data_IF_923634479705
#
_entry.id   IF_923634479705
#
_cell.length_a   1.000
_cell.length_b   1.000
_cell.length_c   1.000
_cell.angle_alpha   90.00
_cell.angle_beta   90.00
_cell.angle_gamma   90.00
#
_symmetry.space_group_name_H-M   'P 1'
#
loop_
_entity.id
_entity.type
_entity.pdbx_description
1 polymer ?
#
# COMPACT_ATOMS: atom_id res chain seq x y z
N UNK A 1 -15.33 -6.94 -22.47
CA UNK A 1 -14.64 -5.42 -20.85
C UNK A 1 -16.66 -5.61 -20.54
N UNK A 2 -15.83 -6.14 -18.87
CA UNK A 2 -16.33 -5.63 -17.88
C UNK A 2 -16.36 -4.16 -17.53
N UNK A 3 -17.74 -3.56 -17.62
CA UNK A 3 -17.10 -1.99 -17.57
C UNK A 3 -17.05 -1.84 -15.43
N UNK A 4 -15.71 -1.15 -15.36
CA UNK A 4 -15.39 -1.41 -14.41
C UNK A 4 -15.75 -0.09 -13.77
N UNK A 5 -16.47 -0.30 -12.20
CA UNK A 5 -17.17 0.56 -11.39
C UNK A 5 -16.11 1.61 -10.95
N UNK A 6 -16.15 3.00 -10.85
CA UNK A 6 -15.64 3.76 -10.19
C UNK A 6 -14.20 3.16 -9.58
N UNK A 7 -15.39 2.73 -7.87
CA UNK A 7 -14.97 2.24 -6.16
C UNK A 7 -13.68 1.19 -7.08
N UNK A 8 -14.02 0.32 -8.10
CA UNK A 8 -13.10 -0.83 -8.75
C UNK A 8 -11.98 0.20 -9.10
N UNK A 9 -11.86 0.84 -9.86
CA UNK A 9 -10.63 1.59 -10.44
C UNK A 9 -9.86 2.05 -9.22
N UNK A 10 -10.16 2.86 -8.47
CA UNK A 10 -9.57 3.51 -7.35
C UNK A 10 -9.31 2.50 -6.39
N UNK A 11 -9.75 1.16 -6.14
CA UNK A 11 -9.29 0.04 -5.41
C UNK A 11 -8.40 -0.78 -6.07
N UNK A 12 -8.35 -0.71 -7.27
CA UNK A 12 -7.44 -1.63 -8.18
C UNK A 12 -6.13 -1.69 -7.24
N UNK A 13 -5.44 -2.75 -6.93
CA UNK A 13 -4.16 -2.65 -6.55
C UNK A 13 -4.03 -1.88 -5.17
N UNK A 14 -5.07 -1.46 -4.42
CA UNK A 14 -4.85 -0.19 -3.81
C UNK A 14 -4.11 -0.85 -2.12
N UNK A 15 -4.44 -2.17 -1.83
CA UNK A 15 -4.34 -2.28 -0.65
C UNK A 15 -2.98 -3.61 -0.73
N UNK A 16 -2.32 -3.10 -0.13
CA UNK A 16 -0.71 -3.48 0.06
C UNK A 16 -0.99 -4.35 1.31
N UNK A 17 -1.05 -5.98 1.41
CA UNK A 17 -1.24 -6.78 2.58
C UNK A 17 -0.06 -6.91 3.43
N UNK A 18 0.05 -6.66 4.58
CA UNK A 18 0.63 -6.43 5.90
C UNK A 18 0.54 -6.88 6.79
N UNK A 19 0.15 -8.07 7.00
CA UNK A 19 -0.36 -9.11 7.85
C UNK A 19 0.61 -9.11 8.93
N UNK A 20 1.88 -9.26 8.94
CA UNK A 20 2.98 -9.49 10.15
C UNK A 20 2.77 -8.37 10.87
N UNK A 21 2.51 -7.01 10.50
CA UNK A 21 2.34 -5.93 11.26
C UNK A 21 1.49 -5.61 12.08
N UNK A 22 1.49 -4.63 13.31
CA UNK A 22 0.68 -4.73 14.00
C UNK A 22 -0.87 -3.83 13.57
N UNK A 23 -2.18 -3.87 13.85
CA UNK A 23 -2.19 -4.75 15.10
C UNK A 23 -2.28 -6.50 14.63
N UNK A 24 -2.34 -6.73 13.48
CA UNK A 24 -2.90 -8.11 13.29
C UNK A 24 -1.94 -9.26 13.80
N UNK A 25 -0.29 -8.20 13.41
CA UNK A 25 0.84 -9.18 13.99
C UNK A 25 1.21 -10.80 13.63
N UNK A 26 0.58 -11.00 12.74
CA UNK A 26 0.84 -12.68 12.30
C UNK A 26 1.81 -13.18 12.45
N UNK A 27 2.12 -14.19 12.24
CA UNK A 27 3.33 -15.18 11.55
C UNK A 27 3.28 -15.43 10.56
N UNK A 28 4.49 -15.60 9.81
CA UNK A 28 4.22 -15.68 8.38
C UNK A 28 3.80 -16.95 7.75
N UNK A 29 3.57 -17.87 8.35
CA UNK A 29 2.53 -19.03 7.72
C UNK A 29 1.15 -18.57 7.46
N UNK A 30 -0.16 -18.09 8.71
CA UNK A 30 -1.04 -17.50 8.16
C UNK A 30 -0.91 -16.28 7.82
N UNK A 31 -0.01 -15.40 7.57
CA UNK A 31 -0.04 -14.04 6.30
C UNK A 31 0.41 -14.94 5.21
N UNK A 32 1.13 -16.20 5.01
CA UNK A 32 1.47 -16.10 3.24
C UNK A 32 -0.10 -16.99 3.32
N UNK A 33 -0.46 -18.25 4.27
CA UNK A 33 -1.74 -18.51 3.18
C UNK A 33 -2.97 -17.16 3.04
N UNK A 34 -3.07 -16.31 3.68
CA UNK A 34 -4.09 -15.49 3.52
C UNK A 34 -3.96 -14.98 2.38
N UNK A 35 -2.70 -14.41 2.06
CA UNK A 35 -2.44 -13.33 0.73
C UNK A 35 -2.40 -14.72 -0.25
N UNK A 36 -2.41 -15.90 -0.37
CA UNK A 36 -2.39 -16.84 -1.66
C UNK A 36 -4.22 -16.97 -1.47
N UNK A 37 -4.91 -17.22 -0.32
CA UNK A 37 -6.11 -16.94 -0.89
C UNK A 37 -6.55 -15.94 -1.77
N UNK A 38 -6.31 -14.77 -0.54
CA UNK A 38 -7.28 -13.38 -1.39
C UNK A 38 -6.48 -13.40 -3.06
N UNK A 39 -5.37 -13.17 -3.25
CA UNK A 39 -4.88 -14.06 -4.70
C UNK A 39 -5.76 -15.04 -5.59
N UNK A 40 -6.50 -15.87 -5.07
CA UNK A 40 -7.56 -16.77 -5.79
C UNK A 40 -9.03 -16.19 -5.60
N UNK A 41 -9.52 -15.34 -4.69
CA UNK A 41 -10.69 -14.55 -4.15
C UNK A 41 -10.96 -13.62 -5.90
N UNK A 42 -12.53 -13.37 -5.45
CA UNK A 42 -13.12 -12.16 -6.40
C UNK A 42 -12.83 -10.66 -6.54
N UNK A 43 -11.87 -10.53 -4.98
CA UNK A 43 -11.25 -9.59 -4.71
C UNK A 43 -10.29 -9.06 -5.06
N UNK A 44 -8.95 -10.10 -5.85
CA UNK A 44 -7.90 -9.91 -5.93
C UNK A 44 -7.47 -8.89 -6.65
N UNK A 45 -8.09 -8.40 -7.48
CA UNK A 45 -7.87 -7.19 -8.11
C UNK A 45 -7.46 -5.83 -7.38
N UNK A 46 -8.13 -5.72 -6.24
CA UNK A 46 -8.24 -5.01 -4.92
C UNK A 46 -6.89 -5.15 -4.07
N UNK A 47 -6.01 -6.58 -4.69
CA UNK A 47 -4.88 -6.89 -3.98
C UNK A 47 -3.33 -6.06 -4.11
N UNK A 48 -3.14 -5.83 -3.87
CA UNK A 48 -1.62 -4.86 -4.03
C UNK A 48 -0.45 -5.74 -3.56
N UNK A 49 0.62 -5.59 -2.79
CA UNK A 49 2.15 -6.42 -2.91
C UNK A 49 1.72 -6.89 -1.80
N UNK A 50 2.49 -7.90 -0.99
CA UNK A 50 3.05 -8.81 0.23
C UNK A 50 3.71 -7.89 0.75
N UNK A 51 4.14 -7.36 1.80
CA UNK A 51 5.26 -7.08 2.62
C UNK A 51 5.68 -7.43 3.33
N UNK A 52 7.10 -8.45 3.17
CA UNK A 52 8.07 -8.84 4.21
C UNK A 52 9.06 -8.15 4.37
N UNK A 53 9.32 -8.15 5.16
CA UNK A 53 10.77 -8.07 5.90
C UNK A 53 12.15 -8.51 5.31
N UNK A 54 13.12 -8.38 4.87
CA UNK A 54 14.13 -8.98 4.27
C UNK A 54 14.71 -10.01 5.26
N UNK A 55 14.88 -9.28 6.59
CA UNK A 55 15.04 -10.08 8.14
C UNK A 55 14.69 -11.49 7.44
N UNK A 56 13.04 -11.92 7.13
CA UNK A 56 12.03 -12.92 7.50
C UNK A 56 12.24 -13.27 6.25
N UNK A 57 12.94 -13.82 4.67
CA UNK A 57 12.96 -14.20 3.86
C UNK A 57 13.13 -15.61 3.99
N UNK A 58 14.43 -16.49 4.87
CA UNK A 58 14.05 -17.40 4.99
C UNK A 58 12.75 -18.19 5.76
N UNK A 59 12.26 -17.43 6.11
CA UNK A 59 11.11 -17.92 6.85
C UNK A 59 9.80 -18.02 6.16
N UNK A 60 9.72 -16.68 5.18
CA UNK A 60 8.94 -16.62 3.88
C UNK A 60 9.01 -17.90 2.64
N UNK A 61 10.38 -17.82 2.46
CA UNK A 61 10.59 -19.29 1.67
C UNK A 61 10.38 -20.88 2.02
N UNK A 62 10.46 -20.78 3.46
CA UNK A 62 9.75 -22.20 4.10
C UNK A 62 8.35 -22.30 4.24
N UNK A 63 7.46 -21.47 3.72
CA UNK A 63 5.97 -21.12 4.41
C UNK A 63 5.17 -21.46 2.90
N UNK A 64 6.22 -19.95 2.04
CA UNK A 64 5.02 -20.09 0.75
C UNK A 64 5.89 -21.23 -0.16
N UNK A 65 6.53 -22.30 -0.12
CA UNK A 65 7.16 -23.00 -1.43
C UNK A 65 6.08 -23.62 -2.06
N UNK A 66 4.87 -24.44 -1.41
CA UNK A 66 4.00 -25.04 -1.92
C UNK A 66 2.75 -24.10 -2.65
N UNK A 67 2.69 -22.88 -1.87
CA UNK A 67 2.07 -21.98 -2.57
C UNK A 67 1.82 -20.92 -3.46
N UNK A 68 3.24 -21.12 -3.95
CA UNK A 68 4.01 -20.13 -4.98
C UNK A 68 3.62 -20.71 -6.24
N UNK A 69 3.05 -19.94 -7.01
CA UNK A 69 2.69 -20.42 -8.83
C UNK A 69 4.44 -20.74 -9.44
N UNK A 70 4.20 -22.06 -10.16
CA UNK A 70 5.48 -22.44 -10.35
C UNK A 70 6.33 -21.26 -11.15
N UNK A 71 7.55 -21.64 -11.55
CA UNK A 71 8.37 -20.54 -12.46
C UNK A 71 7.94 -21.11 -14.24
N UNK A 72 7.40 -20.58 -15.21
CA UNK A 72 7.04 -21.10 -16.40
C UNK A 72 8.60 -21.64 -17.20
N UNK A 73 8.10 -22.63 -17.94
CA UNK A 73 9.15 -23.01 -18.72
C UNK A 73 9.27 -22.37 -19.81
N UNK A 74 10.99 -21.97 -20.00
CA UNK A 74 11.63 -20.63 -21.29
C UNK A 74 10.33 -21.11 -22.51
N UNK A 75 10.40 -22.88 -22.77
CA UNK A 75 9.38 -23.54 -23.97
C UNK A 75 7.75 -22.94 -23.72
N UNK A 76 7.25 -22.60 -23.08
CA UNK A 76 5.99 -22.26 -22.54
C UNK A 76 5.80 -21.29 -22.90
N UNK A 77 6.30 -20.28 -23.52
CA UNK A 77 6.18 -18.98 -23.74
C UNK A 77 4.99 -18.04 -24.11
N UNK A 78 3.95 -19.22 -24.06
CA UNK A 78 1.93 -18.44 -23.67
C UNK A 78 2.29 -18.14 -22.87
N UNK A 79 2.49 -18.99 -21.63
CA UNK A 79 2.33 -18.15 -20.11
C UNK A 79 3.35 -17.03 -19.62
N UNK A 80 2.05 -15.60 -19.79
CA UNK A 80 2.76 -14.46 -18.92
C UNK A 80 3.07 -15.06 -17.00
N UNK A 81 4.45 -15.12 -16.58
CA UNK A 81 4.44 -15.39 -15.19
C UNK A 81 3.74 -14.13 -13.94
N UNK A 82 2.88 -14.94 -13.58
CA UNK A 82 2.09 -14.58 -12.41
C UNK A 82 2.81 -14.52 -11.02
N UNK A 83 3.66 -13.81 -10.68
CA UNK A 83 4.79 -14.17 -9.64
C UNK A 83 3.83 -13.25 -8.56
N UNK A 84 4.51 -13.83 -7.23
CA UNK A 84 3.85 -12.91 -6.30
C UNK A 84 4.72 -12.03 -5.93
N UNK A 85 4.01 -10.64 -6.09
CA UNK A 85 4.46 -9.14 -6.03
C UNK A 85 5.32 -9.20 -4.13
N UNK A 86 6.35 -9.03 -4.14
CA UNK A 86 6.72 -8.37 -2.72
C UNK A 86 7.33 -6.90 -2.42
N UNK A 87 6.80 -6.90 -2.02
CA UNK A 87 7.54 -4.81 -1.09
C UNK A 87 8.55 -5.63 0.39
N UNK A 88 9.56 -5.52 0.24
CA UNK A 88 10.37 -5.69 1.12
C UNK A 88 10.72 -4.34 1.76
N UNK A 89 10.72 -5.13 2.89
CA UNK A 89 11.12 -3.48 4.07
C UNK A 89 12.70 -4.13 4.46
N UNK A 90 12.88 -2.75 4.04
CA UNK A 90 15.22 -3.00 4.05
C UNK A 90 15.30 -2.40 4.96
N UNK A 91 16.37 -1.80 5.73
CA UNK A 91 17.33 -1.17 6.83
C UNK A 91 17.08 0.38 6.55
N UNK A 92 17.46 0.78 7.52
CA UNK A 92 16.78 2.71 7.57
C UNK A 92 18.13 3.09 6.47
N UNK A 93 17.60 3.83 5.69
CA UNK A 93 18.86 4.70 4.64
C UNK A 93 19.88 5.45 5.54
N UNK A 94 19.66 5.50 7.03
CA UNK A 94 20.56 6.49 7.78
C UNK A 94 22.26 5.30 7.59
N UNK A 95 21.67 3.19 7.26
CA UNK A 95 22.51 2.97 7.60
C UNK A 95 22.90 2.09 6.22
N UNK A 96 23.70 3.08 5.13
CA UNK A 96 23.76 2.50 4.28
C UNK A 96 24.62 1.22 3.81
N UNK A 97 25.37 0.94 4.73
CA UNK A 97 26.01 -0.56 4.85
C UNK A 97 24.69 -1.88 5.13
N UNK A 98 24.00 -1.64 5.92
CA UNK A 98 23.06 -2.20 6.18
C UNK A 98 22.31 -2.22 4.92
N UNK A 99 21.67 -0.92 4.28
CA UNK A 99 20.89 -0.71 3.06
C UNK A 99 21.45 -2.30 1.76
N UNK A 100 22.84 -1.85 1.96
CA UNK A 100 23.48 -2.64 0.57
C UNK A 100 23.59 -4.05 0.99
N UNK A 101 23.74 -4.34 2.39
CA UNK A 101 23.37 -6.20 2.41
C UNK A 101 21.95 -6.69 2.60
N UNK A 102 21.03 -5.62 2.01
CA UNK A 102 19.40 -5.79 2.39
C UNK A 102 19.34 -6.28 0.71
N UNK A 103 19.97 -5.30 0.26
CA UNK A 103 19.83 -5.65 -1.51
C UNK A 103 20.79 -6.87 -1.65
N UNK A 104 21.69 -7.12 -1.69
CA UNK A 104 22.57 -8.13 -1.85
C UNK A 104 21.24 -9.68 -1.36
N UNK A 105 21.05 -9.38 -0.66
CA UNK A 105 20.03 -9.99 0.23
C UNK A 105 18.40 -10.13 -1.08
N UNK A 106 18.26 -9.75 -1.26
CA UNK A 106 17.19 -9.64 -2.43
C UNK A 106 17.39 -9.89 -3.35
N UNK A 107 18.71 -9.39 -4.39
CA UNK A 107 19.20 -10.26 -5.43
C UNK A 107 19.38 -11.43 -5.21
N UNK A 108 19.98 -12.14 -4.56
CA UNK A 108 19.70 -13.72 -3.88
C UNK A 108 18.51 -14.32 -3.80
N UNK A 109 17.30 -13.36 -3.18
CA UNK A 109 16.15 -13.67 -2.77
C UNK A 109 15.16 -13.70 -4.60
N UNK A 110 15.60 -12.95 -5.48
CA UNK A 110 15.06 -13.04 -6.85
C UNK A 110 15.61 -14.27 -7.48
N UNK A 111 16.84 -14.01 -7.86
CA UNK A 111 17.59 -15.39 -8.41
C UNK A 111 16.81 -16.56 -8.31
N UNK A 112 16.80 -16.99 -6.61
CA UNK A 112 16.40 -18.24 -6.15
C UNK A 112 14.62 -18.40 -6.88
N UNK A 113 13.99 -17.22 -6.89
CA UNK A 113 12.50 -17.40 -7.22
C UNK A 113 12.14 -16.83 -9.06
N UNK A 114 13.37 -16.92 -9.70
CA UNK A 114 13.79 -16.63 -11.11
C UNK A 114 13.75 -18.29 -11.79
N UNK A 115 13.89 -19.45 -10.80
CA UNK A 115 14.66 -20.82 -11.14
C UNK A 115 13.43 -21.94 -11.44
N UNK A 116 13.88 -22.14 -13.13
CA UNK A 116 12.48 -22.94 -13.54
C UNK A 116 11.83 -24.26 -12.71
N UNK A 117 10.81 -23.83 -12.43
CA UNK A 117 10.01 -25.31 -11.63
C UNK A 117 10.24 -24.53 -10.31
N UNK A 118 10.39 -23.68 -9.78
CA UNK A 118 10.59 -23.10 -8.16
C UNK A 118 9.51 -22.31 -8.63
N UNK A 119 8.94 -22.07 -6.73
CA UNK A 119 7.90 -20.91 -6.72
C UNK A 119 8.78 -19.74 -6.63
N UNK A 120 7.39 -18.78 -7.97
CA UNK A 120 7.77 -17.09 -8.80
C UNK A 120 6.98 -16.44 -7.63
N UNK A 121 8.41 -15.79 -7.11
CA UNK A 121 7.97 -14.34 -6.54
C UNK A 121 9.28 -13.61 -6.75
N UNK A 122 8.54 -11.95 -6.23
CA UNK A 122 9.55 -11.37 -7.01
C UNK A 122 9.58 -9.89 -6.26
N UNK A 123 11.10 -9.41 -6.08
CA UNK A 123 10.79 -8.20 -4.51
C UNK A 123 11.71 -6.98 -5.59
N UNK A 124 10.24 -6.48 -6.42
CA UNK A 124 11.05 -5.31 -7.20
C UNK A 124 11.05 -3.38 -6.34
N UNK A 125 10.22 -3.94 -5.64
CA UNK A 125 10.23 -3.00 -4.53
C UNK A 125 11.08 -3.27 -3.17
N UNK A 126 11.02 -1.73 -2.57
CA UNK A 126 11.92 -1.95 -1.37
C UNK A 126 10.95 -0.59 -0.50
N UNK A 127 11.07 -0.98 1.19
CA UNK A 127 10.58 0.31 2.01
C UNK A 127 11.48 0.32 3.09
N UNK A 128 11.63 1.96 3.22
CA UNK A 128 12.89 1.93 4.32
C UNK A 128 12.62 3.50 5.06
N UNK A 129 12.79 3.71 6.12
CA UNK A 129 12.39 4.85 6.64
C UNK A 129 14.06 5.67 6.19
N UNK A 130 13.80 6.91 6.09
CA UNK A 130 14.48 7.94 5.49
C UNK A 130 14.44 9.20 6.28
N UNK A 131 15.86 9.45 7.35
CA UNK A 131 15.70 10.60 7.96
C UNK A 131 15.89 12.35 7.21
N UNK A 132 16.60 12.04 6.27
CA UNK A 132 16.89 13.71 5.26
C UNK A 132 17.08 12.70 3.88
N UNK A 133 17.06 14.15 2.85
CA UNK A 133 17.40 14.03 1.70
C UNK A 133 19.23 13.38 1.41
N UNK A 134 20.31 13.74 1.75
CA UNK A 134 21.70 13.30 2.04
C UNK A 134 21.39 11.50 2.21
N UNK A 135 20.42 10.93 3.09
CA UNK A 135 20.33 9.48 2.95
C UNK A 135 19.77 9.03 1.98
N UNK A 136 18.41 9.67 1.43
CA UNK A 136 17.82 8.94 0.72
C UNK A 136 18.86 8.75 -1.02
N UNK A 137 19.86 10.57 -1.03
CA UNK A 137 20.74 10.01 -2.29
C UNK A 137 21.80 8.93 -2.15
N UNK A 138 22.33 9.23 -0.97
CA UNK A 138 23.09 7.86 -0.75
C UNK A 138 22.36 6.49 -1.08
N UNK A 139 21.14 5.83 -0.35
CA UNK A 139 20.51 5.01 -0.94
C UNK A 139 20.10 5.11 -2.37
N UNK A 140 19.81 5.67 -3.24
CA UNK A 140 19.39 5.96 -4.62
C UNK A 140 21.08 5.68 -5.31
N UNK A 141 21.47 5.63 -4.93
CA UNK A 141 23.46 5.47 -5.53
C UNK A 141 23.41 4.36 -5.79
N UNK A 142 22.88 3.69 -4.95
CA UNK A 142 23.07 1.71 -4.83
C UNK A 142 21.98 1.33 -5.62
N UNK A 143 21.06 1.80 -6.04
CA UNK A 143 19.79 0.46 -6.87
C UNK A 143 20.23 0.37 -8.14
N UNK A 144 20.29 -0.50 -8.61
CA UNK A 144 19.59 -0.88 -10.12
C UNK A 144 18.26 -0.16 -10.48
N UNK A 145 18.08 -0.54 -11.52
CA UNK A 145 17.02 -0.05 -12.17
C UNK A 145 15.61 -0.65 -12.26
N UNK A 146 16.06 -2.04 -11.51
CA UNK A 146 15.08 -3.10 -11.50
C UNK A 146 13.90 -2.93 -10.01
N UNK A 147 14.49 -1.84 -9.20
CA UNK A 147 13.96 -1.58 -8.08
C UNK A 147 13.52 -0.32 -7.64
N UNK A 148 11.89 -0.33 -7.45
CA UNK A 148 11.49 0.86 -7.27
C UNK A 148 11.32 1.09 -5.49
N UNK A 149 12.17 2.23 -4.93
CA UNK A 149 11.59 2.30 -3.78
C UNK A 149 10.73 3.09 -3.19
N UNK A 150 10.53 3.11 -2.15
CA UNK A 150 9.45 3.76 -0.98
C UNK A 150 10.22 4.49 0.27
N UNK A 151 10.21 5.72 0.32
CA UNK A 151 10.90 6.14 1.53
C UNK A 151 10.22 6.68 2.29
N UNK A 152 9.89 6.27 3.19
CA UNK A 152 9.40 6.71 4.94
C UNK A 152 9.97 8.22 5.41
N UNK A 153 8.96 8.96 4.99
CA UNK A 153 9.43 10.73 5.77
C UNK A 153 9.07 10.81 7.05
N UNK A 154 9.36 11.37 7.29
CA UNK A 154 8.67 11.50 9.59
C UNK A 154 7.81 12.82 9.28
N UNK A 155 6.61 12.94 9.06
CA UNK A 155 5.95 14.43 9.06
C UNK A 155 5.89 15.03 10.24
N UNK A 156 6.40 14.74 11.50
CA UNK A 156 6.75 15.44 12.23
C UNK A 156 8.06 16.63 12.12
N UNK A 157 8.46 16.46 10.66
CA UNK A 157 9.40 16.92 10.31
C UNK A 157 9.21 17.80 8.85
N UNK A 158 10.02 18.76 8.82
CA UNK A 158 9.78 19.28 7.10
C UNK A 158 10.38 18.20 6.19
N UNK A 159 9.68 17.56 5.26
CA UNK A 159 9.22 16.51 4.84
C UNK A 159 9.84 16.99 3.32
N UNK A 160 9.92 18.64 2.74
CA UNK A 160 10.23 19.03 1.65
C UNK A 160 11.32 18.95 1.27
N UNK A 161 12.34 18.72 1.80
CA UNK A 161 13.92 18.36 1.54
C UNK A 161 14.04 17.41 1.16
N UNK A 162 13.83 16.17 1.83
CA UNK A 162 13.29 14.66 1.51
C UNK A 162 12.50 14.53 0.21
N UNK A 163 11.32 14.85 -0.19
CA UNK A 163 10.93 14.98 -1.36
C UNK A 163 11.48 15.33 -2.68
N UNK A 164 11.79 16.98 -2.47
CA UNK A 164 13.17 17.41 -2.92
C UNK A 164 13.83 16.28 -3.79
N UNK A 165 14.94 15.56 -3.10
CA UNK A 165 15.58 14.34 -2.94
C UNK A 165 15.17 13.39 -3.89
N UNK A 166 13.77 13.34 -3.98
CA UNK A 166 13.23 11.88 -4.81
C UNK A 166 12.74 12.21 -6.16
N UNK A 167 12.45 14.06 -6.59
CA UNK A 167 12.03 14.12 -7.42
C UNK A 167 12.91 14.12 -8.49
N UNK A 168 12.23 13.55 -9.39
CA UNK A 168 12.42 13.59 -11.60
C UNK A 168 13.13 11.56 -10.68
N UNK A 169 13.10 11.19 -9.99
CA UNK A 169 13.91 9.71 -9.90
C UNK A 169 12.44 8.83 -9.93
N UNK A 170 13.16 7.14 -10.43
CA UNK A 170 11.81 6.41 -10.16
C UNK A 170 12.08 5.53 -8.61
N UNK A 171 11.33 6.69 -7.72
CA UNK A 171 11.45 6.33 -6.50
C UNK A 171 9.86 7.36 -5.81
N UNK A 172 9.60 6.82 -4.62
CA UNK A 172 8.26 7.32 -3.88
C UNK A 172 8.76 7.46 -2.72
N UNK A 173 7.67 8.75 -2.22
CA UNK A 173 7.65 9.37 -0.70
C UNK A 173 6.53 8.11 -0.06
N UNK A 174 6.81 7.64 1.32
CA UNK A 174 6.05 6.96 2.33
C UNK A 174 5.52 7.78 3.13
N UNK A 175 4.39 7.48 3.69
CA UNK A 175 4.06 8.54 4.74
C UNK A 175 3.37 6.92 5.77
N UNK A 176 3.87 7.35 7.27
CA UNK A 176 2.55 6.23 8.20
C UNK A 176 1.72 7.68 9.16
N UNK A 177 0.20 6.89 8.67
CA UNK A 177 -0.55 7.11 8.92
C UNK A 177 -1.32 6.63 10.18
N UNK A 178 -0.91 5.95 10.77
CA UNK A 178 -0.88 5.30 12.53
C UNK A 178 0.06 4.38 13.10
N UNK A 179 -0.15 4.02 13.93
CA UNK A 179 0.41 3.03 14.78
C UNK A 179 -0.27 2.76 15.90
N UNK A 180 0.11 2.01 17.10
CA UNK A 180 -0.25 1.35 18.09
C UNK A 180 -0.43 2.79 19.73
N UNK A 181 0.22 3.43 18.93
CA UNK A 181 -0.03 4.54 20.04
C UNK A 181 -0.55 5.98 19.29
N UNK A 182 -1.16 6.74 20.03
CA UNK A 182 -2.14 8.32 19.80
C UNK A 182 -1.40 8.97 18.80
N UNK A 183 0.20 9.33 19.55
CA UNK A 183 1.16 10.17 18.61
C UNK A 183 1.66 9.91 17.18
N UNK A 184 1.45 8.47 16.65
CA UNK A 184 1.80 8.21 15.54
C UNK A 184 0.54 8.18 14.23
N UNK A 185 -0.35 8.97 14.78
CA UNK A 185 -1.32 9.53 13.50
C UNK A 185 -1.69 10.78 13.68
N UNK A 186 -1.23 11.39 12.30
CA UNK A 186 -0.67 12.44 12.12
C UNK A 186 -2.44 13.36 12.09
N UNK A 187 -2.42 14.71 12.25
CA UNK A 187 -3.48 15.87 11.96
C UNK A 187 -3.94 15.80 10.36
N UNK A 188 -4.99 16.08 10.60
CA UNK A 188 -5.06 16.50 9.09
C UNK A 188 -4.51 17.81 8.14
N UNK A 189 -3.19 18.62 8.84
CA UNK A 189 -2.37 19.86 8.48
C UNK A 189 -1.60 18.91 8.12
N UNK A 190 -0.78 18.21 9.10
CA UNK A 190 0.79 16.98 8.34
C UNK A 190 0.50 16.51 7.52
N UNK A 191 -0.67 15.37 7.12
CA UNK A 191 -1.14 14.51 6.04
C UNK A 191 -1.58 15.61 4.89
N UNK A 192 -1.95 16.70 4.69
CA UNK A 192 -2.35 17.39 3.79
C UNK A 192 -0.97 18.24 3.00
N UNK A 193 -0.28 18.81 4.27
CA UNK A 193 1.47 19.61 3.52
C UNK A 193 1.64 17.95 3.19
N UNK A 194 2.20 17.21 3.67
CA UNK A 194 2.82 15.68 2.63
C UNK A 194 2.08 15.27 1.71
N UNK A 195 1.01 15.77 1.02
CA UNK A 195 0.29 15.39 -0.04
C UNK A 195 0.81 16.47 -1.14
N UNK A 196 0.25 17.75 -0.74
CA UNK A 196 0.75 18.49 -1.11
C UNK A 196 2.14 18.76 -1.52
N UNK A 197 2.87 18.36 -0.79
CA UNK A 197 4.41 18.64 -1.11
C UNK A 197 4.93 17.39 -2.19
N UNK A 198 4.19 16.05 -2.37
CA UNK A 198 4.48 15.53 -3.27
C UNK A 198 3.75 15.69 -4.56
N UNK A 199 2.26 16.57 -4.42
CA UNK A 199 2.12 17.14 -5.96
C UNK A 199 3.03 17.77 -6.41
N UNK A 200 3.27 19.21 -5.80
CA UNK A 200 4.07 20.31 -6.19
C UNK A 200 5.56 19.62 -6.69
N UNK A 201 5.84 18.73 -6.20
CA UNK A 201 7.55 18.07 -6.45
C UNK A 201 7.23 17.18 -7.66
N UNK A 202 5.90 16.40 -8.22
CA UNK A 202 5.78 15.55 -8.74
C UNK A 202 6.22 13.87 -8.76
N UNK A 203 5.98 13.86 -7.25
CA UNK A 203 6.69 12.75 -6.24
C UNK A 203 5.58 11.90 -6.12
N UNK A 204 5.22 10.53 -6.90
CA UNK A 204 3.98 9.92 -5.95
C UNK A 204 4.55 9.01 -4.68
N UNK A 205 3.57 9.13 -3.96
CA UNK A 205 3.35 8.62 -2.87
C UNK A 205 2.93 7.32 -2.07
N UNK A 206 2.86 6.93 -1.18
CA UNK A 206 2.04 5.78 -0.49
C UNK A 206 1.69 5.97 1.06
N UNK A 207 0.99 5.32 1.76
CA UNK A 207 0.31 5.53 2.85
C UNK A 207 0.43 3.91 3.87
N UNK A 208 0.83 3.98 4.90
CA UNK A 208 1.01 3.31 5.67
C UNK A 208 0.37 2.57 7.00
N UNK A 209 -0.29 2.09 7.77
CA UNK A 209 -0.82 2.24 8.70
C UNK A 209 -2.02 2.99 9.31
N UNK A 210 -2.96 2.50 9.56
CA UNK A 210 -4.29 3.16 10.13
C UNK A 210 -5.02 4.10 8.87
N UNK A 211 -5.04 3.03 8.28
CA UNK A 211 -6.05 3.68 6.84
C UNK A 211 -7.05 1.94 6.75
N UNK A 212 -7.51 1.60 8.31
CA UNK A 212 -8.41 0.55 7.70
C UNK A 212 -10.25 0.67 7.11
N UNK A 213 -10.15 1.78 7.77
CA UNK A 213 -11.93 2.15 7.37
C UNK A 213 -11.88 3.41 6.35
N UNK A 214 -13.20 2.91 5.43
CA UNK A 214 -13.29 3.93 4.09
C UNK A 214 -13.12 5.60 4.63
N UNK A 215 -13.93 5.99 5.63
CA UNK A 215 -13.91 7.31 6.13
C UNK A 215 -13.10 7.18 7.67
N UNK A 216 -13.14 8.50 8.00
CA UNK A 216 -12.32 9.35 8.90
C UNK A 216 -13.27 9.01 9.82
N UNK A 217 -12.89 8.53 11.19
CA UNK A 217 -13.77 7.89 12.76
C UNK A 217 -12.32 8.26 13.73
N UNK A 218 -12.72 8.49 15.15
CA UNK A 218 -12.40 8.26 16.20
C UNK A 218 -12.42 6.65 16.06
N UNK A 219 -11.05 5.89 16.59
CA UNK A 219 -10.89 4.66 16.48
C UNK A 219 -10.13 4.51 18.05
N UNK A 220 -11.75 3.55 19.01
CA UNK A 220 -11.28 3.30 20.71
C UNK A 220 -10.16 2.35 20.45
N UNK A 221 -9.61 1.58 19.83
CA UNK A 221 -8.57 0.74 20.04
C UNK A 221 -7.18 1.74 20.41
N UNK A 222 -7.29 2.84 19.81
CA UNK A 222 -6.26 3.54 19.48
C UNK A 222 -6.23 4.39 20.09
N UNK A 223 -7.36 5.52 20.44
CA UNK A 223 -7.29 6.78 21.04
C UNK A 223 -7.59 8.10 20.43
N UNK A 224 -7.32 7.50 19.12
CA UNK A 224 -7.04 8.93 18.01
C UNK A 224 -8.48 8.68 17.04
N UNK A 225 -8.00 9.58 16.12
CA UNK A 225 -8.93 10.01 14.82
C UNK A 225 -7.98 8.84 14.01
N UNK A 226 -8.52 8.01 13.37
CA UNK A 226 -7.36 7.87 11.86
C UNK A 226 -8.87 8.05 10.72
N UNK A 227 -7.41 8.47 9.81
CA UNK A 227 -7.66 8.56 8.29
C UNK A 227 -8.79 7.41 7.94
N UNK A 228 -9.85 7.85 7.24
CA UNK A 228 -10.47 6.77 6.39
C UNK A 228 -9.32 6.67 4.62
N UNK A 229 -9.39 5.49 4.35
CA UNK A 229 -8.43 4.95 2.84
C UNK A 229 -9.47 6.02 2.17
N UNK A 230 -10.66 6.25 1.67
CA UNK A 230 -11.25 7.11 1.19
C UNK A 230 -10.60 8.74 0.80
N UNK A 231 -10.55 9.07 2.29
CA UNK A 231 -10.36 10.57 2.45
C UNK A 231 -9.17 11.18 2.26
N UNK A 232 -8.04 9.99 1.98
CA UNK A 232 -6.58 9.93 1.62
C UNK A 232 -6.59 10.09 -0.38
N UNK A 233 -7.04 8.88 -0.72
CA UNK A 233 -6.98 8.80 -2.02
C UNK A 233 -7.45 9.44 -2.79
N UNK A 234 -8.94 9.55 -2.20
CA UNK A 234 -9.99 10.47 -3.16
C UNK A 234 -9.68 11.65 -3.24
N UNK A 235 -9.37 11.87 -1.85
CA UNK A 235 -8.47 13.51 -1.24
C UNK A 235 -7.00 14.08 -2.73
N UNK A 236 -7.01 12.85 -2.67
CA UNK A 236 -5.10 13.55 -3.67
C UNK A 236 -5.97 13.46 -5.06
N UNK A 237 -6.67 12.33 -5.87
CA UNK A 237 -6.84 12.16 -6.74
C UNK A 237 -7.53 13.72 -7.42
N UNK A 238 -8.60 14.12 -6.14
CA UNK A 238 -9.12 15.30 -6.51
C UNK A 238 -8.29 16.63 -6.92
N UNK A 239 -7.12 16.25 -5.79
CA UNK A 239 -6.62 17.37 -5.48
C UNK A 239 -5.54 17.54 -6.68
N UNK A 240 -5.35 16.47 -6.81
CA UNK A 240 -4.03 16.09 -8.05
C UNK A 240 -5.07 16.71 -10.19
N UNK A 241 -6.06 16.28 -9.78
CA UNK A 241 -6.71 16.89 -10.47
C UNK A 241 -7.71 17.92 -11.25
N UNK A 242 -6.93 19.04 -10.22
CA UNK A 242 -7.54 19.87 -9.81
C UNK A 242 -9.10 20.35 -9.53
N UNK A 243 -9.28 19.35 -9.41
CA UNK A 243 -11.29 19.53 -8.72
C UNK A 243 -11.53 20.09 -7.21
N UNK A 244 -9.94 20.42 -6.79
CA UNK A 244 -9.96 21.23 -5.12
C UNK A 244 -8.83 21.77 -5.03
N UNK A 245 -8.68 22.78 -4.13
CA UNK A 245 -7.29 23.50 -3.65
C UNK A 245 -7.30 22.74 -2.61
N UNK A 246 -5.70 23.06 -1.83
CA UNK A 246 -5.42 23.05 -0.45
C UNK A 246 -6.45 22.65 0.30
N UNK A 247 -7.41 23.72 0.63
CA UNK A 247 -8.36 24.21 1.48
C UNK A 247 -9.38 22.93 1.41
N UNK A 248 -9.87 22.85 -0.12
CA UNK A 248 -10.66 21.73 -0.37
C UNK A 248 -9.85 20.03 0.08
N UNK A 249 -8.49 19.86 -0.18
CA UNK A 249 -8.05 18.35 0.44
C UNK A 249 -8.07 18.09 2.13
N UNK A 250 -7.73 19.58 2.76
CA UNK A 250 -7.91 19.75 4.04
C UNK A 250 -9.22 19.55 4.71
N UNK A 251 -10.28 20.07 3.95
CA UNK A 251 -12.04 19.51 4.22
C UNK A 251 -11.99 18.04 3.52
N UNK A 252 -11.86 17.18 2.18
CA UNK A 252 -12.00 15.82 2.51
C UNK A 252 -11.12 15.16 3.40
N UNK A 253 -9.83 15.26 4.05
CA UNK A 253 -9.27 14.98 5.10
C UNK A 253 -9.86 14.51 6.07
N UNK A 254 -10.73 15.54 6.28
CA UNK A 254 -11.14 15.82 7.48
C UNK A 254 -12.86 15.83 7.79
N UNK A 255 -13.57 14.83 6.45
CA UNK A 255 -14.70 14.48 6.35
C UNK A 255 -14.91 12.98 7.05
N UNK A 256 -16.14 13.39 8.14
CA UNK A 256 -16.51 12.10 8.63
C UNK A 256 -17.43 11.63 8.13
N UNK A 257 -18.31 11.90 7.51
CA UNK A 257 -19.30 12.04 7.36
C UNK A 257 -19.67 11.08 6.17
N UNK A 258 -19.59 9.16 5.60
CA UNK A 258 -19.48 8.53 4.48
C UNK A 258 -20.45 9.15 3.57
N UNK A 259 -22.20 9.47 3.77
CA UNK A 259 -23.05 10.06 2.62
C UNK A 259 -22.19 11.04 1.63
N UNK A 260 -20.76 12.31 2.22
CA UNK A 260 -19.84 12.81 1.42
C UNK A 260 -19.37 12.04 0.45
N UNK A 261 -18.95 10.95 0.26
CA UNK A 261 -18.50 10.02 -0.82
C UNK A 261 -19.31 9.29 -1.27
N UNK A 262 -19.57 9.94 -3.27
CA UNK A 262 -19.96 9.36 -3.58
C UNK A 262 -19.14 8.49 -4.82
N UNK A 263 -19.90 7.40 -5.04
CA UNK A 263 -19.54 6.83 -6.12
C UNK A 263 -20.78 6.25 -7.48
N UNK A 264 -20.72 6.45 -8.67
CA UNK A 264 -21.29 5.61 -9.31
C UNK A 264 -20.42 4.74 -10.61
N UNK A 265 -21.31 3.90 -11.68
CA UNK A 265 -20.21 3.57 -12.66
C UNK A 265 -19.62 3.84 -13.20
N UNK A 266 -19.02 5.48 -13.08
CA UNK A 266 -18.20 6.00 -13.88
C UNK A 266 -17.59 7.42 -13.37
N UNK A 267 -17.77 7.41 -12.46
CA UNK A 267 -17.11 8.53 -11.37
C UNK A 267 -16.89 8.17 -9.95
N UNK A 268 -16.51 8.80 -9.29
CA UNK A 268 -16.22 9.10 -8.32
C UNK A 268 -15.87 9.99 -7.34
N UNK A 269 -16.44 10.49 -6.22
CA UNK A 269 -16.10 12.21 -5.71
C UNK A 269 -16.38 12.25 -4.05
N UNK A 270 -16.46 13.73 -3.83
CA UNK A 270 -16.64 14.41 -2.45
C UNK A 270 -17.42 15.27 -3.35
N UNK A 271 -19.01 15.15 -1.90
CA UNK A 271 -19.56 16.59 -2.27
C UNK A 271 -19.72 16.80 -3.63
N UNK A 272 -19.55 18.19 -4.25
CA UNK A 272 -19.84 18.12 -5.42
C UNK A 272 -18.56 17.90 -6.44
N UNK A 273 -17.52 17.87 -6.12
CA UNK A 273 -16.46 17.45 -6.66
C UNK A 273 -15.87 16.00 -7.60
N UNK A 274 -15.41 15.76 -8.78
CA UNK A 274 -15.68 14.50 -9.63
C UNK A 274 -14.50 13.99 -10.05
N UNK A 275 -14.06 12.55 -10.37
CA UNK A 275 -13.18 12.51 -11.40
C UNK A 275 -13.44 11.12 -11.98
N UNK A 276 -13.59 10.91 -13.17
CA UNK A 276 -13.86 10.03 -13.82
C UNK A 276 -12.94 8.83 -13.82
N UNK A 277 -13.30 7.84 -14.09
CA UNK A 277 -12.59 6.47 -14.12
C UNK A 277 -11.24 6.10 -15.06
N UNK A 278 -11.00 7.00 -16.06
CA UNK A 278 -10.11 6.69 -16.90
C UNK A 278 -9.05 8.01 -15.72
N UNK A 279 -9.27 8.79 -15.21
CA UNK A 279 -8.33 10.29 -14.44
C UNK A 279 -8.09 9.33 -13.37
N UNK A 280 -8.79 8.27 -12.55
CA UNK A 280 -8.70 7.60 -11.53
C UNK A 280 -7.29 6.68 -11.72
N UNK A 281 -8.03 6.19 -12.58
CA UNK A 281 -6.70 5.28 -13.12
C UNK A 281 -4.94 5.68 -13.24
N UNK A 282 -5.56 7.04 -13.80
CA UNK A 282 -4.00 7.55 -14.60
C UNK A 282 -3.13 8.31 -13.18
N UNK A 283 -3.63 8.89 -12.52
CA UNK A 283 -3.01 9.53 -11.53
C UNK A 283 -2.96 8.58 -10.02
N UNK A 284 -4.04 7.46 -9.99
CA UNK A 284 -2.97 6.21 -8.82
C UNK A 284 -2.01 5.47 -9.64
N UNK A 285 -1.80 5.22 -10.65
CA UNK A 285 -0.38 4.89 -11.46
C UNK A 285 0.47 5.60 -11.62
N UNK A 286 0.23 6.36 -11.20
CA UNK A 286 1.56 8.32 -11.22
C UNK A 286 2.03 8.64 -10.10
N UNK A 287 0.59 8.40 -9.13
CA UNK A 287 0.34 10.06 -8.17
C UNK A 287 0.33 9.08 -6.56
N UNK A 288 -0.62 8.42 -6.38
CA UNK A 288 -1.01 8.01 -4.77
C UNK A 288 -1.29 6.52 -5.47
N UNK A 289 0.22 5.75 -4.51
CA UNK A 289 0.00 4.09 -5.26
C UNK A 289 -0.67 3.00 -4.47
N UNK A 290 -0.53 3.14 -3.36
CA UNK A 290 -1.28 2.16 -2.32
C UNK A 290 -1.21 2.32 -0.97
N UNK A 291 -1.80 2.06 -0.08
CA UNK A 291 -1.86 2.15 1.43
C UNK A 291 -1.50 0.19 2.33
N UNK A 292 -0.72 0.41 3.14
CA UNK A 292 -0.22 -1.36 3.81
C UNK A 292 -1.54 -1.11 4.77
N UNK A 293 -2.13 -2.57 4.79
CA UNK A 293 -3.17 -2.95 5.83
C UNK A 293 -2.93 -4.08 6.07
N UNK A 294 -3.18 -4.61 7.66
CA UNK A 294 -2.98 -6.06 8.36
C UNK A 294 -4.12 -6.65 7.80
N UNK A 295 -5.35 -6.20 7.54
CA UNK A 295 -6.29 -7.14 7.24
C UNK A 295 -6.65 -6.41 5.44
N UNK A 296 -7.05 -7.57 4.98
CA UNK A 296 -7.24 -7.19 3.01
C UNK A 296 -9.38 -7.30 3.46
N UNK A 297 -9.89 -7.85 4.31
CA UNK A 297 -10.81 -8.13 4.11
C UNK A 297 -11.69 -7.05 4.82
N UNK A 298 -11.28 -6.05 5.77
CA UNK A 298 -12.03 -5.21 6.77
C UNK A 298 -11.83 -4.02 5.25
N UNK A 299 -11.35 -3.54 4.94
CA UNK A 299 -12.00 -1.59 3.74
C UNK A 299 -12.61 -2.79 3.03
N UNK A 300 -12.77 -3.98 2.36
CA UNK A 300 -13.46 -4.45 1.90
C UNK A 300 -15.24 -4.66 1.91
N UNK A 301 -15.53 -5.28 3.42
CA UNK A 301 -16.46 -5.28 3.89
C UNK A 301 -16.96 -3.74 4.22
N UNK A 302 -16.04 -3.05 4.84
CA UNK A 302 -16.68 -1.39 5.13
C UNK A 302 -17.43 -1.16 3.74
N UNK A 303 -16.61 -0.96 2.68
CA UNK A 303 -17.44 -0.48 1.99
C UNK A 303 -18.42 -1.09 0.95
N UNK A 304 -18.69 -2.72 1.40
CA UNK A 304 -19.66 -2.83 1.30
C UNK A 304 -21.17 -2.45 2.22
N UNK A 305 -20.75 -2.29 3.33
CA UNK A 305 -21.94 -1.64 4.83
C UNK A 305 -22.04 -0.10 4.22
N UNK A 306 -20.95 0.50 3.07
CA UNK A 306 -21.11 1.90 2.73
C UNK A 306 -22.53 1.73 1.71
N UNK A 307 -22.80 0.45 0.77
CA UNK A 307 -23.13 0.01 -0.40
C UNK A 307 -22.15 1.27 -1.76
N UNK A 308 -21.27 0.99 -1.62
CA UNK A 308 -19.39 1.61 -2.44
C UNK A 308 -19.25 -0.16 -3.01
N UNK A 309 -19.34 -1.02 -2.77
CA UNK A 309 -19.40 -2.64 -3.38
C UNK A 309 -21.18 -3.19 -3.04
N UNK A 310 -21.07 -3.96 -3.87
CA UNK A 310 -22.10 -5.07 -3.82
C UNK A 310 -21.63 -5.89 -2.97
N UNK A 311 -20.61 -7.07 -2.86
CA UNK A 311 -19.92 -7.94 -2.44
C UNK A 311 -18.27 -7.43 -1.88
N UNK A 312 -17.72 -8.23 -0.81
CA UNK A 312 -16.37 -8.11 -0.38
C UNK A 312 -15.85 -9.39 -1.04
N UNK A 313 -16.20 -10.16 -1.76
CA UNK A 313 -15.46 -11.09 -2.72
C UNK A 313 -14.33 -12.14 -1.64
N UNK A 314 -14.00 -11.97 -0.13
CA UNK A 314 -13.60 -12.88 0.25
C UNK A 314 -14.33 -13.63 1.32
N UNK A 315 -15.29 -13.66 1.30
CA UNK A 315 -16.22 -14.87 2.09
C UNK A 315 -16.08 -16.31 2.71
N UNK A 316 -14.75 -16.45 2.10
CA UNK A 316 -14.20 -18.19 2.13
C UNK A 316 -13.31 -18.16 2.94
N UNK A 317 -12.12 -17.10 3.28
CA UNK A 317 -10.90 -17.02 4.10
C UNK A 317 -10.99 -16.24 5.24
N UNK A 318 -11.53 -16.07 6.29
CA UNK A 318 -11.15 -15.94 7.61
C UNK A 318 -12.47 -16.88 8.68
N UNK A 319 -13.10 -17.60 8.11
CA UNK A 319 -13.78 -18.28 9.01
C UNK A 319 -12.82 -19.26 9.79
N UNK A 320 -11.77 -19.08 10.58
CA UNK A 320 -10.88 -20.16 11.40
C UNK A 320 -9.64 -19.56 11.94
N UNK A 321 -9.90 -18.57 12.56
CA UNK A 321 -9.25 -18.74 13.66
C UNK A 321 -8.97 -17.78 15.61
N UNK A 322 -10.54 -17.94 15.62
CA UNK A 322 -10.92 -17.08 16.80
C UNK A 322 -11.23 -18.20 18.00
N UNK A 323 -9.40 -18.69 17.41
CA UNK A 323 -8.99 -19.79 19.26
C UNK A 323 -9.67 -19.09 20.25
N UNK A 324 -10.58 -19.65 21.10
CA UNK A 324 -10.82 -19.73 22.51
C UNK A 324 -9.76 -19.54 23.34
N UNK A 325 -9.00 -18.36 24.20
CA UNK A 325 -8.57 -18.37 24.59
C UNK A 325 -9.39 -18.06 26.63
N UNK A 326 -10.53 -18.93 26.61
CA UNK A 326 -11.13 -19.06 28.39
C UNK A 326 -9.88 -19.90 28.89
N UNK A 327 -8.83 -19.04 29.20
CA UNK A 327 -9.05 -19.82 31.18
C UNK A 327 -7.88 -18.28 32.29
#
# INVERSE_FOLDING_TARGET
MTVMHAIQALMNELVDYAGLFPPASLDMEPTVRHYAGYRGSPAAPMLGRLIVPVSRFEEFDRVAGDLLPPVPDAESADEDPDPWVISALVSSAADVDAVERDLEAIDAFNDRHATEGGGAAIVDTIELAAPDGDSIDAVLDLLDDDIYPYFELDWRNDVRGSIAAIAGLDAAAKIRTGGVTADAHPGVEPLAAFIEACRNAEVPFKATAGLHHPVRAEQASVGAKQFGFLNVFLGALLFHAGRIDGAGLRDVLAEEDPTAFIADGNTMGWRMSRVGVPEILEIRSRFAHAFGSCSFTEPLDDLVTLGLLETAGTSTLESTDDGDGSK
#
